data_IF_561090453218
#
_entry.id   IF_561090453218
#
_cell.length_a   1.000
_cell.length_b   1.000
_cell.length_c   1.000
_cell.angle_alpha   90.00
_cell.angle_beta   90.00
_cell.angle_gamma   90.00
#
_symmetry.space_group_name_H-M   'P 1'
#
loop_
_entity.id
_entity.type
_entity.pdbx_description
1 polymer ?
#
# COMPACT_ATOMS: atom_id res chain seq x y z
N UNK A 1 42.24 24.78 6.82
CA UNK A 1 41.35 25.29 5.95
C UNK A 1 40.82 26.22 6.21
N UNK A 2 41.09 27.20 5.58
CA UNK A 2 40.46 28.85 6.05
C UNK A 2 39.18 29.16 5.83
N UNK A 3 38.97 30.32 6.81
CA UNK A 3 36.91 30.41 6.76
C UNK A 3 37.07 31.77 5.86
N UNK A 4 37.48 31.69 4.94
CA UNK A 4 37.72 33.03 4.17
C UNK A 4 36.62 32.79 2.57
N UNK A 5 35.65 31.91 2.53
CA UNK A 5 34.83 32.01 1.33
C UNK A 5 33.39 31.95 2.09
N UNK A 6 32.85 32.83 2.45
CA UNK A 6 31.75 33.35 2.40
C UNK A 6 31.48 34.78 2.30
N UNK A 7 30.44 35.03 0.99
CA UNK A 7 30.05 36.95 0.64
C UNK A 7 29.48 37.32 2.21
N UNK A 8 30.42 38.32 2.20
CA UNK A 8 30.13 39.32 3.51
C UNK A 8 29.19 39.95 2.90
N UNK A 9 27.70 40.53 3.30
CA UNK A 9 26.98 41.61 3.21
C UNK A 9 27.43 43.37 3.62
N UNK A 10 27.32 43.91 2.12
CA UNK A 10 27.50 45.28 2.74
C UNK A 10 26.04 45.87 3.81
N UNK A 11 26.17 46.21 4.88
CA UNK A 11 25.05 46.88 5.59
C UNK A 11 24.68 47.88 4.87
N UNK A 12 23.52 47.98 4.23
CA UNK A 12 22.46 49.13 3.41
C UNK A 12 21.56 49.86 4.94
N UNK A 13 22.24 50.54 5.01
CA UNK A 13 21.75 51.90 5.97
C UNK A 13 20.36 52.06 5.38
N UNK A 14 19.06 52.33 5.80
CA UNK A 14 18.05 52.63 5.26
C UNK A 14 17.80 53.86 6.12
N UNK A 15 17.70 54.96 4.97
CA UNK A 15 17.36 56.09 5.17
C UNK A 15 16.01 56.38 5.94
N UNK A 16 15.43 56.94 7.03
CA UNK A 16 14.67 56.54 7.87
C UNK A 16 13.54 57.86 7.51
N UNK A 17 13.74 58.50 6.42
CA UNK A 17 12.98 59.82 6.11
C UNK A 17 12.38 59.59 4.49
N UNK A 18 12.32 58.44 4.18
CA UNK A 18 11.87 58.55 2.72
C UNK A 18 9.95 58.02 2.50
N UNK A 19 9.66 57.68 3.43
CA UNK A 19 7.84 56.87 3.77
C UNK A 19 7.45 58.21 3.72
N UNK A 20 6.86 59.23 3.63
CA UNK A 20 5.89 59.80 3.75
C UNK A 20 5.81 60.55 2.04
N UNK A 21 6.01 60.46 0.92
CA UNK A 21 5.16 60.89 0.08
C UNK A 21 4.57 59.59 -1.35
N UNK A 22 3.78 58.91 -0.85
CA UNK A 22 3.26 58.27 -1.40
C UNK A 22 1.70 59.19 -2.14
N UNK A 23 1.54 59.05 -3.31
CA UNK A 23 0.74 59.78 -4.27
C UNK A 23 -1.12 59.97 -3.79
N UNK A 24 -1.87 60.42 -3.39
CA UNK A 24 -3.32 60.42 -3.86
C UNK A 24 -3.24 59.70 -5.48
N UNK A 25 -3.86 58.24 -5.11
CA UNK A 25 -4.43 57.92 -6.91
C UNK A 25 -6.04 58.02 -6.52
N UNK A 26 -6.00 58.59 -7.34
CA UNK A 26 -7.83 58.78 -7.79
C UNK A 26 -8.35 57.48 -7.43
N UNK A 27 -9.19 57.13 -7.00
CA UNK A 27 -10.32 56.39 -6.82
C UNK A 27 -11.63 55.94 -7.96
N UNK A 28 -11.08 55.19 -9.29
CA UNK A 28 -11.74 55.51 -10.05
C UNK A 28 -12.81 54.14 -10.01
N UNK A 29 -14.22 54.20 -8.72
CA UNK A 29 -15.19 53.26 -8.83
C UNK A 29 -15.66 52.73 -10.32
N UNK A 30 -15.35 51.92 -10.87
CA UNK A 30 -15.81 51.05 -11.66
C UNK A 30 -16.96 50.05 -11.68
N UNK A 31 -18.01 50.55 -11.90
CA UNK A 31 -19.49 49.99 -11.14
C UNK A 31 -19.23 48.43 -12.43
N UNK A 32 -18.79 47.70 -12.10
CA UNK A 32 -18.95 46.11 -12.55
C UNK A 32 -20.81 45.64 -12.22
N UNK A 33 -21.37 46.13 -13.42
CA UNK A 33 -22.63 45.23 -13.44
C UNK A 33 -22.60 43.93 -14.18
N UNK A 34 -22.24 42.97 -13.26
CA UNK A 34 -22.23 41.95 -13.49
C UNK A 34 -23.45 41.21 -14.02
N UNK A 35 -24.19 41.28 -14.99
CA UNK A 35 -25.41 40.69 -15.68
C UNK A 35 -25.29 39.36 -14.60
N UNK A 36 -26.16 38.77 -13.58
CA UNK A 36 -26.09 37.89 -12.93
C UNK A 36 -27.43 36.77 -13.92
N UNK A 37 -26.56 36.35 -14.96
CA UNK A 37 -26.98 35.10 -15.41
C UNK A 37 -27.17 34.27 -14.82
N UNK A 38 -28.22 33.28 -14.62
CA UNK A 38 -28.87 32.62 -13.27
C UNK A 38 -28.43 31.55 -13.80
N UNK A 39 -27.36 30.87 -13.97
CA UNK A 39 -26.50 29.75 -13.92
C UNK A 39 -26.01 29.15 -12.77
N UNK A 40 -26.76 28.56 -11.70
CA UNK A 40 -25.76 27.95 -10.62
C UNK A 40 -24.72 27.29 -10.39
N UNK A 41 -23.79 28.22 -10.74
CA UNK A 41 -22.45 27.34 -10.52
C UNK A 41 -21.87 27.42 -9.41
N UNK A 42 -21.57 25.96 -8.65
CA UNK A 42 -21.12 25.88 -7.56
C UNK A 42 -20.02 26.61 -7.19
N UNK A 43 -20.11 27.10 -5.78
CA UNK A 43 -18.73 27.89 -4.84
C UNK A 43 -17.39 27.89 -5.04
N UNK A 44 -17.32 26.28 -5.39
CA UNK A 44 -15.96 25.88 -5.74
C UNK A 44 -16.43 24.17 -6.58
N UNK A 45 -14.83 24.08 -7.38
CA UNK A 45 -14.95 23.30 -8.30
C UNK A 45 -14.83 21.76 -7.16
N UNK A 46 -15.50 20.64 -7.09
CA UNK A 46 -15.39 19.98 -6.24
C UNK A 46 -14.85 18.62 -7.28
N UNK A 47 -13.79 19.04 -8.02
CA UNK A 47 -13.24 18.19 -9.15
C UNK A 47 -11.85 18.02 -8.27
N UNK A 48 -11.53 19.30 -8.04
CA UNK A 48 -10.30 19.79 -7.10
C UNK A 48 -9.66 18.89 -5.39
N UNK A 49 -10.90 18.37 -5.55
CA UNK A 49 -10.65 17.96 -4.04
C UNK A 49 -10.65 16.16 -3.71
N UNK A 50 -9.73 15.85 -3.03
CA UNK A 50 -10.03 14.51 -2.84
C UNK A 50 -10.36 14.45 -1.10
N UNK A 51 -10.47 15.58 -0.15
CA UNK A 51 -10.78 15.54 0.85
C UNK A 51 -12.54 16.21 1.69
N UNK A 52 -13.32 15.23 1.96
CA UNK A 52 -14.73 16.09 2.21
C UNK A 52 -14.41 17.03 3.44
N UNK A 53 -13.70 17.07 4.64
CA UNK A 53 -13.47 18.12 5.19
C UNK A 53 -12.97 19.19 4.86
N UNK A 54 -11.49 19.11 4.13
CA UNK A 54 -11.10 20.42 3.68
C UNK A 54 -12.48 20.86 2.54
N UNK A 55 -13.41 20.44 1.49
CA UNK A 55 -14.39 21.34 1.35
C UNK A 55 -15.32 21.84 2.43
N UNK A 56 -15.51 21.00 3.08
CA UNK A 56 -16.16 21.89 3.94
C UNK A 56 -16.00 22.97 4.79
N UNK A 57 -14.24 23.08 5.58
CA UNK A 57 -13.85 24.17 5.76
C UNK A 57 -13.90 25.31 4.78
N UNK A 58 -13.25 25.00 3.60
CA UNK A 58 -13.32 25.82 2.33
C UNK A 58 -14.30 26.64 2.13
N UNK A 59 -15.15 25.66 2.22
CA UNK A 59 -16.63 26.07 1.72
C UNK A 59 -17.10 27.20 2.75
N UNK A 60 -17.32 27.10 4.11
CA UNK A 60 -17.31 27.84 5.45
C UNK A 60 -16.94 29.02 5.22
N UNK A 61 -15.55 29.00 4.68
CA UNK A 61 -14.64 30.88 4.67
C UNK A 61 -15.25 30.84 3.71
N UNK A 62 -15.58 30.85 2.40
CA UNK A 62 -16.52 31.74 1.11
C UNK A 62 -17.46 32.11 1.53
N UNK A 63 -18.43 31.11 2.17
CA UNK A 63 -19.65 31.67 2.82
C UNK A 63 -19.49 33.13 4.08
N UNK A 64 -18.77 32.92 4.91
CA UNK A 64 -17.98 33.73 6.14
C UNK A 64 -17.36 35.24 5.41
N UNK A 65 -16.65 34.66 4.08
CA UNK A 65 -16.06 36.12 3.76
C UNK A 65 -17.55 36.58 2.47
N UNK A 66 -18.57 35.73 1.80
CA UNK A 66 -19.64 36.34 1.23
C UNK A 66 -20.32 37.25 2.19
N UNK A 67 -21.02 36.82 3.95
CA UNK A 67 -21.32 37.54 4.55
C UNK A 67 -20.62 38.34 5.24
N UNK A 68 -19.93 38.91 5.24
CA UNK A 68 -18.42 40.10 5.32
C UNK A 68 -18.79 40.73 4.75
N UNK A 69 -18.87 40.74 3.31
CA UNK A 69 -18.88 42.03 2.08
C UNK A 69 -20.16 42.64 2.70
N UNK A 70 -21.35 41.62 2.68
CA UNK A 70 -22.80 42.66 2.79
C UNK A 70 -22.93 43.28 3.92
N UNK A 71 -23.22 44.50 3.53
CA UNK A 71 -23.12 45.75 4.20
C UNK A 71 -24.22 45.87 5.66
N UNK A 72 -25.41 44.63 5.43
CA UNK A 72 -26.49 45.02 6.79
C UNK A 72 -25.91 43.83 7.92
N UNK A 73 -25.11 43.18 7.46
CA UNK A 73 -24.51 41.66 8.19
C UNK A 73 -23.45 42.39 9.03
N UNK A 74 -24.03 41.59 10.40
CA UNK A 74 -22.67 41.17 11.38
C UNK A 74 -21.30 40.60 10.84
N UNK A 75 -20.33 41.40 11.09
CA UNK A 75 -18.72 40.83 10.55
C UNK A 75 -18.27 39.76 11.46
N UNK A 76 -18.29 38.36 10.72
CA UNK A 76 -17.72 37.46 11.53
C UNK A 76 -15.98 37.21 11.41
N UNK A 77 -15.26 36.72 12.75
CA UNK A 77 -13.74 36.84 12.46
C UNK A 77 -13.21 35.87 13.40
N UNK A 78 -12.30 35.29 13.66
CA UNK A 78 -11.38 34.35 14.04
C UNK A 78 -11.94 32.68 13.37
N UNK A 79 -11.42 31.66 14.22
CA UNK A 79 -11.67 30.41 13.69
C UNK A 79 -12.90 30.07 13.14
N UNK A 80 -13.15 29.22 12.80
CA UNK A 80 -14.35 28.33 11.89
C UNK A 80 -15.26 27.49 12.97
N UNK A 81 -16.01 28.01 13.29
CA UNK A 81 -17.60 27.95 13.88
C UNK A 81 -17.99 26.45 13.13
N UNK A 82 -18.11 25.64 14.42
CA UNK A 82 -18.98 24.37 14.29
C UNK A 82 -20.72 25.01 13.29
N UNK A 83 -21.45 25.87 13.60
CA UNK A 83 -22.50 26.53 12.77
C UNK A 83 -22.41 26.70 11.31
N UNK A 84 -20.80 27.35 10.80
CA UNK A 84 -20.03 27.17 9.36
C UNK A 84 -19.64 26.24 8.75
N UNK A 85 -19.51 25.21 9.53
CA UNK A 85 -19.30 24.04 9.20
C UNK A 85 -20.36 23.05 8.60
N UNK A 86 -21.41 23.67 9.31
CA UNK A 86 -23.24 22.44 9.37
C UNK A 86 -23.85 23.38 8.12
N UNK A 87 -23.46 24.37 8.19
CA UNK A 87 -24.17 25.43 7.20
C UNK A 87 -23.33 24.98 5.20
N UNK A 88 -22.02 25.09 5.53
CA UNK A 88 -21.16 24.64 4.69
C UNK A 88 -21.50 22.86 4.07
N UNK A 89 -21.59 21.61 5.02
CA UNK A 89 -22.72 20.91 4.85
C UNK A 89 -23.75 20.68 4.58
N UNK A 90 -24.66 21.45 4.81
CA UNK A 90 -26.50 21.92 3.89
C UNK A 90 -26.14 22.42 3.08
N UNK A 91 -24.98 23.21 2.50
CA UNK A 91 -25.32 24.12 0.92
C UNK A 91 -24.44 22.78 0.00
N UNK A 92 -23.76 21.90 0.42
CA UNK A 92 -23.68 21.06 -1.06
C UNK A 92 -24.55 20.07 -1.19
N UNK A 93 -25.09 19.50 0.36
CA UNK A 93 -25.82 18.89 0.09
C UNK A 93 -27.55 19.25 -0.81
N UNK A 94 -27.73 20.43 -0.51
CA UNK A 94 -28.55 21.57 -1.54
C UNK A 94 -28.01 21.38 -2.94
N UNK A 95 -27.35 22.11 -2.95
CA UNK A 95 -26.45 21.99 -4.48
C UNK A 95 -26.58 20.55 -5.05
N UNK A 96 -25.84 19.65 -4.78
CA UNK A 96 -26.09 18.15 -5.47
C UNK A 96 -27.76 18.05 -5.68
N UNK A 97 -28.51 18.02 -4.67
CA UNK A 97 -30.11 18.06 -5.08
C UNK A 97 -30.69 18.82 -6.50
N UNK A 98 -30.07 19.65 -6.12
CA UNK A 98 -30.92 21.27 -6.90
C UNK A 98 -30.28 20.56 -8.17
N UNK A 99 -29.17 19.96 -8.32
CA UNK A 99 -28.64 20.43 -9.56
C UNK A 99 -28.98 18.87 -10.53
N UNK A 100 -29.12 17.82 -9.65
CA UNK A 100 -29.47 16.57 -10.31
C UNK A 100 -31.35 16.06 -10.25
N UNK A 101 -31.71 16.89 -9.06
CA UNK A 101 -33.19 17.12 -8.91
C UNK A 101 -34.44 18.03 -8.76
N UNK A 102 -33.70 19.02 -9.83
CA UNK A 102 -34.41 20.31 -9.40
C UNK A 102 -35.79 20.06 -9.64
N UNK A 103 -36.36 19.31 -11.13
CA UNK A 103 -37.47 18.56 -11.40
C UNK A 103 -38.75 18.38 -10.58
N UNK A 104 -37.83 17.47 -9.63
CA UNK A 104 -38.59 16.73 -8.30
C UNK A 104 -38.40 17.89 -7.43
N UNK A 105 -37.79 18.90 -6.96
CA UNK A 105 -37.65 20.19 -6.22
C UNK A 105 -39.18 20.56 -6.57
N UNK A 106 -38.80 21.23 -7.67
CA UNK A 106 -39.89 22.53 -7.73
C UNK A 106 -40.82 21.81 -8.13
N UNK A 107 -41.46 20.49 -8.16
CA UNK A 107 -43.04 19.63 -8.10
C UNK A 107 -43.32 19.68 -6.48
N UNK A 108 -42.15 19.25 -5.41
CA UNK A 108 -42.80 19.54 -4.37
C UNK A 108 -42.73 20.80 -3.83
N UNK A 109 -42.20 21.41 -4.07
CA UNK A 109 -41.72 23.23 -3.47
C UNK A 109 -43.62 23.82 -4.14
N UNK A 110 -44.46 23.77 -5.35
CA UNK A 110 -45.20 23.83 -5.77
C UNK A 110 -46.69 22.63 -5.26
N UNK A 111 -46.19 21.99 -4.32
CA UNK A 111 -47.47 20.70 -3.70
C UNK A 111 -48.04 20.14 -4.85
N UNK A 112 -47.49 19.50 -5.95
CA UNK A 112 -47.64 18.34 -7.04
C UNK A 112 -47.04 17.27 -6.50
N UNK A 113 -47.25 16.41 -7.06
CA UNK A 113 -46.74 14.78 -6.44
C UNK A 113 -45.55 14.87 -7.72
N UNK A 114 -44.43 14.33 -7.38
CA UNK A 114 -43.70 13.80 -8.50
C UNK A 114 -44.27 12.97 -9.37
N UNK A 115 -43.37 12.87 -10.61
CA UNK A 115 -43.81 12.06 -11.38
C UNK A 115 -43.32 10.73 -11.28
N UNK A 116 -44.22 9.68 -11.93
CA UNK A 116 -43.96 8.29 -11.50
C UNK A 116 -42.68 7.79 -12.46
N UNK A 117 -42.23 8.42 -13.19
CA UNK A 117 -40.97 7.94 -14.01
C UNK A 117 -39.66 8.25 -13.17
N UNK A 118 -40.04 8.78 -12.62
CA UNK A 118 -38.60 9.88 -11.55
C UNK A 118 -38.39 8.69 -10.41
N UNK A 119 -36.66 8.40 -10.23
CA UNK A 119 -36.02 7.30 -10.07
C UNK A 119 -36.42 8.13 -7.93
N UNK A 120 -37.11 8.96 -7.76
CA UNK A 120 -36.97 9.33 -6.41
C UNK A 120 -38.76 8.58 -6.32
N UNK A 121 -39.73 8.46 -6.80
CA UNK A 121 -41.11 8.51 -7.07
C UNK A 121 -41.53 7.15 -5.91
N UNK A 122 -40.54 6.33 -6.27
CA UNK A 122 -40.95 5.10 -5.04
C UNK A 122 -39.98 5.24 -3.54
N UNK A 123 -39.72 6.28 -2.73
CA UNK A 123 -39.29 6.72 -2.02
C UNK A 123 -39.54 7.52 -1.08
N UNK A 124 -40.50 7.88 -1.57
CA UNK A 124 -41.94 8.84 -1.08
C UNK A 124 -41.02 10.20 -0.52
N UNK A 125 -40.62 10.75 -1.33
CA UNK A 125 -39.70 11.91 -1.00
C UNK A 125 -40.81 13.10 -0.47
N UNK A 126 -39.73 13.94 0.58
CA UNK A 126 -40.23 15.29 0.70
C UNK A 126 -39.31 16.58 1.32
N UNK A 127 -39.75 17.51 1.08
CA UNK A 127 -38.64 18.46 1.28
C UNK A 127 -38.47 18.64 3.14
N UNK A 128 -37.52 19.02 3.70
CA UNK A 128 -37.58 19.26 5.08
C UNK A 128 -37.60 20.68 5.53
N UNK A 129 -37.12 21.01 6.22
CA UNK A 129 -37.52 22.66 7.16
C UNK A 129 -36.39 23.49 5.94
N UNK A 130 -35.18 22.95 5.72
CA UNK A 130 -34.18 23.58 4.92
C UNK A 130 -34.38 23.77 3.42
N UNK A 131 -35.36 23.04 2.84
CA UNK A 131 -35.73 22.75 1.30
C UNK A 131 -35.07 21.54 1.22
N UNK A 132 -34.25 20.70 1.30
CA UNK A 132 -33.59 19.34 1.23
C UNK A 132 -34.65 17.96 1.16
N UNK A 133 -34.34 17.29 0.06
CA UNK A 133 -35.00 16.20 -0.41
C UNK A 133 -34.47 15.16 0.53
N UNK A 134 -35.88 14.55 1.48
CA UNK A 134 -35.48 13.20 2.24
C UNK A 134 -36.24 12.59 1.77
N UNK A 135 -35.89 11.18 2.13
CA UNK A 135 -36.51 9.98 2.41
C UNK A 135 -37.83 10.39 3.12
N UNK A 136 -38.88 9.49 3.05
CA UNK A 136 -39.91 9.73 4.05
C UNK A 136 -40.59 7.96 4.19
N UNK A 137 -40.77 7.68 4.84
CA UNK A 137 -41.18 6.05 5.41
C UNK A 137 -41.68 5.59 6.54
N UNK A 138 -42.00 4.32 7.07
CA UNK A 138 -42.67 4.06 8.26
C UNK A 138 -41.91 4.04 10.02
N UNK A 139 -40.45 5.23 9.57
CA UNK A 139 -39.69 4.75 10.84
C UNK A 139 -40.11 6.02 11.53
N UNK A 140 -41.10 6.58 11.47
CA UNK A 140 -41.80 8.04 12.10
C UNK A 140 -41.61 8.03 13.61
N UNK A 141 -42.57 6.72 14.31
CA UNK A 141 -42.53 6.80 15.00
C UNK A 141 -42.02 5.92 16.36
N UNK A 142 -40.28 5.52 15.43
CA UNK A 142 -39.47 4.83 16.04
C UNK A 142 -38.20 6.19 16.95
N UNK A 143 -37.35 5.73 17.78
CA UNK A 143 -36.47 6.19 19.24
C UNK A 143 -35.42 6.51 18.11
N UNK A 144 -35.32 6.50 17.05
CA UNK A 144 -34.43 7.09 16.10
C UNK A 144 -33.88 8.24 15.63
N UNK A 145 -33.11 9.20 15.60
CA UNK A 145 -33.15 10.74 15.10
C UNK A 145 -33.32 10.68 14.05
N UNK A 146 -34.06 12.32 14.13
CA UNK A 146 -34.73 12.66 13.12
C UNK A 146 -34.32 12.59 11.60
N UNK A 147 -32.79 12.07 11.55
CA UNK A 147 -31.68 12.13 10.56
C UNK A 147 -31.85 10.78 9.87
N UNK A 148 -32.17 9.44 10.81
CA UNK A 148 -32.32 8.53 10.87
C UNK A 148 -33.23 7.93 10.31
N UNK A 149 -34.40 8.50 10.71
CA UNK A 149 -35.88 8.61 10.11
C UNK A 149 -36.12 8.95 8.81
N UNK A 150 -35.54 10.45 8.36
CA UNK A 150 -35.36 11.33 7.47
C UNK A 150 -34.31 11.43 6.69
N UNK A 151 -33.38 10.55 6.48
CA UNK A 151 -32.06 10.94 5.61
C UNK A 151 -32.43 11.73 4.52
N UNK A 152 -31.22 12.36 4.00
CA UNK A 152 -31.14 13.02 2.88
C UNK A 152 -31.26 12.16 1.74
N UNK A 153 -31.49 12.73 0.54
CA UNK A 153 -31.54 11.94 -0.42
C UNK A 153 -30.28 12.20 -1.32
N UNK A 154 -29.36 11.81 -1.93
CA UNK A 154 -28.27 11.45 -2.53
C UNK A 154 -28.02 11.24 -3.79
N UNK A 155 -28.07 11.40 -4.94
CA UNK A 155 -27.66 10.98 -6.52
C UNK A 155 -26.12 10.05 -6.34
N UNK A 156 -26.18 9.30 -6.99
CA UNK A 156 -25.40 8.10 -6.88
C UNK A 156 -23.79 8.26 -8.05
N UNK A 157 -22.61 8.54 -7.90
CA UNK A 157 -21.93 8.89 -9.29
C UNK A 157 -21.28 10.39 -8.99
N UNK A 158 -21.84 11.69 -8.27
CA UNK A 158 -21.53 12.57 -8.13
C UNK A 158 -20.23 12.62 -7.16
N UNK A 159 -19.30 14.00 -7.58
CA UNK A 159 -18.30 13.80 -6.82
C UNK A 159 -18.41 13.81 -5.15
N UNK A 160 -19.37 15.14 -4.99
CA UNK A 160 -19.71 15.34 -3.57
C UNK A 160 -19.97 13.53 -2.83
N UNK A 161 -21.09 12.84 -3.85
CA UNK A 161 -21.52 11.52 -2.73
C UNK A 161 -20.20 11.04 -2.50
N UNK A 162 -19.25 10.64 -3.65
CA UNK A 162 -17.95 9.97 -3.65
C UNK A 162 -16.98 10.28 -2.90
N UNK A 163 -16.87 11.77 -2.75
CA UNK A 163 -16.20 12.13 -1.16
C UNK A 163 -16.35 11.77 0.22
N UNK A 164 -18.28 11.95 0.20
CA UNK A 164 -19.07 11.53 1.21
C UNK A 164 -18.55 9.83 1.75
N UNK A 165 -18.77 9.15 0.67
CA UNK A 165 -18.93 7.66 0.96
C UNK A 165 -17.13 7.37 1.43
N UNK A 166 -16.34 8.37 0.65
CA UNK A 166 -14.43 8.04 1.22
C UNK A 166 -14.60 8.65 2.73
N UNK A 167 -14.57 9.65 2.79
CA UNK A 167 -15.06 10.07 4.48
C UNK A 167 -15.41 9.13 5.12
N UNK A 168 -17.07 8.48 5.01
CA UNK A 168 -17.30 7.68 5.79
C UNK A 168 -16.96 6.21 5.79
N UNK A 169 -15.97 5.59 4.87
CA UNK A 169 -14.53 5.26 5.01
C UNK A 169 -13.77 4.87 5.25
N UNK A 170 -13.20 6.23 5.70
CA UNK A 170 -12.37 6.36 6.99
C UNK A 170 -12.76 6.17 8.16
N UNK A 171 -14.11 6.46 8.47
CA UNK A 171 -14.79 6.85 9.46
C UNK A 171 -15.06 5.49 10.55
N UNK A 172 -15.35 4.88 9.15
CA UNK A 172 -15.95 3.33 9.73
C UNK A 172 -14.11 2.21 9.69
N UNK A 173 -13.07 2.83 9.77
CA UNK A 173 -11.45 2.41 10.13
C UNK A 173 -11.27 1.10 9.19
N UNK A 174 -11.84 1.49 7.51
CA UNK A 174 -12.20 0.37 6.28
C UNK A 174 -12.78 -0.71 6.68
N UNK A 175 -13.33 -1.17 7.37
CA UNK A 175 -14.04 -2.22 8.04
C UNK A 175 -14.74 -3.25 6.57
N UNK A 176 -15.71 -2.34 5.85
CA UNK A 176 -15.96 -2.75 4.74
C UNK A 176 -17.65 -1.57 4.76
N UNK A 177 -18.02 -2.77 2.89
CA UNK A 177 -19.23 -2.06 2.13
C UNK A 177 -20.23 -2.05 3.30
N UNK A 178 -20.41 -3.08 4.20
CA UNK A 178 -21.84 -3.05 4.85
C UNK A 178 -22.08 -1.59 6.04
N UNK A 179 -20.84 -1.92 6.76
CA UNK A 179 -20.34 -0.76 7.90
C UNK A 179 -20.42 0.65 7.43
N UNK A 180 -20.01 0.67 5.93
CA UNK A 180 -19.71 2.40 5.17
C UNK A 180 -21.37 2.53 5.24
N UNK A 181 -21.83 1.47 4.33
CA UNK A 181 -23.66 2.22 3.83
C UNK A 181 -24.51 1.83 5.24
N UNK A 182 -23.88 1.62 6.46
CA UNK A 182 -24.64 1.60 7.69
C UNK A 182 -24.31 3.08 7.85
N UNK A 183 -23.28 3.57 8.34
CA UNK A 183 -22.76 4.89 8.96
C UNK A 183 -23.27 5.79 8.09
N UNK A 184 -23.47 5.70 6.55
CA UNK A 184 -23.93 6.33 5.86
C UNK A 184 -25.72 7.24 5.77
N UNK A 185 -26.20 5.61 5.84
CA UNK A 185 -27.71 5.76 6.62
C UNK A 185 -27.91 6.10 7.55
N UNK A 186 -27.25 6.96 8.36
CA UNK A 186 -27.41 7.27 10.03
C UNK A 186 -28.06 8.71 9.27
N UNK A 187 -27.97 9.51 8.18
CA UNK A 187 -27.85 10.95 7.36
C UNK A 187 -28.40 10.57 6.55
N UNK A 188 -28.16 9.69 5.54
CA UNK A 188 -28.09 10.05 4.16
C UNK A 188 -28.71 8.58 3.33
N UNK A 189 -29.19 8.38 2.40
CA UNK A 189 -29.91 7.52 1.30
C UNK A 189 -29.59 7.81 0.15
N UNK A 190 -28.46 7.28 -0.30
CA UNK A 190 -27.34 7.73 -1.57
C UNK A 190 -28.38 6.29 -2.65
N UNK A 191 -28.96 6.89 -3.65
CA UNK A 191 -29.71 5.94 -4.85
C UNK A 191 -28.65 4.87 -5.06
N UNK A 192 -29.04 3.57 -4.86
CA UNK A 192 -28.50 2.38 -5.23
C UNK A 192 -27.23 2.47 -4.39
N UNK A 193 -27.35 2.67 -3.41
CA UNK A 193 -26.23 3.34 -2.07
C UNK A 193 -24.88 1.85 -1.90
N UNK A 194 -25.03 0.79 -1.99
CA UNK A 194 -24.79 -0.11 -1.63
C UNK A 194 -23.76 -0.60 -3.30
N UNK A 195 -24.12 -0.66 -4.55
CA UNK A 195 -23.82 -0.47 -5.90
C UNK A 195 -22.09 0.89 -5.81
N UNK A 196 -22.94 2.09 -4.92
CA UNK A 196 -22.07 3.31 -5.17
C UNK A 196 -20.66 2.90 -3.88
N UNK A 197 -20.71 2.20 -3.07
CA UNK A 197 -19.83 2.08 -1.98
C UNK A 197 -19.15 1.25 -2.18
N UNK A 198 -19.70 0.16 -2.87
CA UNK A 198 -18.59 -0.83 -3.50
C UNK A 198 -17.98 -0.59 -4.48
N UNK A 199 -18.55 0.57 -5.46
CA UNK A 199 -17.19 1.27 -6.34
C UNK A 199 -16.15 2.17 -5.96
N UNK A 200 -16.43 2.79 -5.00
CA UNK A 200 -15.85 3.70 -4.74
C UNK A 200 -14.48 2.84 -3.69
N UNK A 201 -14.89 1.93 -2.59
CA UNK A 201 -14.50 0.76 -1.88
C UNK A 201 -13.29 0.34 -3.21
N UNK A 202 -13.89 -0.23 -3.90
CA UNK A 202 -13.10 -1.18 -5.19
C UNK A 202 -11.78 -0.47 -5.13
N UNK A 203 -11.54 1.35 -5.32
CA UNK A 203 -10.34 2.23 -5.52
C UNK A 203 -9.84 2.58 -4.23
N UNK A 204 -10.45 2.11 -3.61
CA UNK A 204 -9.51 2.50 -2.03
C UNK A 204 -7.64 1.29 -1.77
N UNK A 205 -6.96 2.09 -2.09
CA UNK A 205 -5.31 2.25 -1.87
C UNK A 205 -4.90 1.39 -1.05
N UNK A 206 -5.58 1.41 0.50
CA UNK A 206 -5.38 0.98 1.61
C UNK A 206 -6.12 -0.83 1.23
N UNK A 207 -7.24 -0.52 1.29
CA UNK A 207 -8.09 -1.80 1.11
C UNK A 207 -7.45 -2.44 0.18
N UNK A 208 -7.01 -2.32 -1.55
CA UNK A 208 -6.23 -3.09 -2.01
C UNK A 208 -5.54 -3.27 -1.82
N UNK A 209 -4.75 -2.90 -1.15
CA UNK A 209 -3.47 -3.27 -0.53
C UNK A 209 -3.48 -4.86 0.39
N UNK A 210 -4.16 -4.45 1.23
CA UNK A 210 -4.58 -5.47 2.27
C UNK A 210 -5.53 -6.49 1.42
N UNK A 211 -6.48 -6.15 0.58
CA UNK A 211 -7.10 -7.31 -0.02
C UNK A 211 -6.46 -8.23 -1.13
N UNK A 212 -5.35 -8.17 -1.61
CA UNK A 212 -4.62 -8.72 -2.87
C UNK A 212 -4.54 -9.84 -2.13
N UNK A 213 -5.33 -10.52 -3.27
CA UNK A 213 -5.24 -12.21 -3.95
C UNK A 213 -3.33 -12.69 -3.69
N UNK A 214 -2.54 -13.65 -3.39
CA UNK A 214 -1.70 -14.49 -3.57
C UNK A 214 -2.10 -14.21 -5.64
N UNK A 215 -0.67 -14.33 -5.88
CA UNK A 215 -0.74 -14.57 -7.61
C UNK A 215 -0.71 -16.08 -7.53
N UNK A 216 -1.24 -16.83 -8.64
CA UNK A 216 -1.54 -17.98 -9.13
C UNK A 216 -0.04 -18.68 -9.42
N UNK A 217 0.62 -19.72 -8.80
CA UNK A 217 2.07 -19.90 -9.18
C UNK A 217 1.79 -21.00 -9.64
N UNK A 218 2.15 -21.07 -10.89
CA UNK A 218 2.29 -21.98 -12.24
C UNK A 218 3.83 -23.16 -12.15
N UNK A 219 3.21 -24.31 -12.05
CA UNK A 219 4.96 -25.02 -11.63
C UNK A 219 5.80 -25.43 -12.78
N UNK A 220 6.83 -24.61 -12.30
CA UNK A 220 8.26 -24.88 -12.98
C UNK A 220 8.40 -25.91 -13.31
N UNK A 221 9.18 -26.64 -14.43
CA UNK A 221 9.31 -27.54 -15.30
C UNK A 221 11.18 -27.83 -14.47
N UNK A 222 11.31 -29.34 -13.94
CA UNK A 222 12.24 -29.69 -13.47
C UNK A 222 13.49 -29.27 -14.31
N UNK A 223 14.67 -28.93 -13.27
CA UNK A 223 16.07 -28.11 -14.10
C UNK A 223 16.56 -29.32 -14.94
N UNK A 224 17.31 -29.26 -16.16
CA UNK A 224 17.65 -30.39 -16.98
C UNK A 224 18.87 -31.04 -16.32
N UNK A 225 19.64 -30.52 -15.15
CA UNK A 225 20.56 -31.02 -14.09
C UNK A 225 20.00 -32.34 -13.66
N UNK A 226 18.54 -32.33 -13.31
CA UNK A 226 17.84 -33.19 -12.33
C UNK A 226 17.09 -34.40 -13.55
N UNK A 227 17.28 -34.24 -14.56
CA UNK A 227 16.47 -34.92 -15.58
C UNK A 227 17.54 -36.06 -16.96
N UNK A 228 18.66 -35.37 -16.75
CA UNK A 228 19.62 -35.78 -17.79
C UNK A 228 20.46 -36.90 -16.51
N UNK A 229 21.08 -38.15 -17.17
CA UNK A 229 21.46 -39.01 -16.37
C UNK A 229 22.94 -38.64 -16.21
N UNK A 230 23.50 -38.88 -15.47
CA UNK A 230 25.15 -38.24 -15.23
C UNK A 230 25.91 -39.07 -13.91
N UNK A 231 26.75 -39.10 -14.04
CA UNK A 231 27.57 -40.19 -12.90
C UNK A 231 27.28 -39.35 -11.59
N UNK A 232 27.35 -40.32 -10.43
CA UNK A 232 27.21 -39.67 -9.13
C UNK A 232 27.73 -38.39 -8.92
N UNK A 233 26.98 -37.13 -8.17
CA UNK A 233 28.13 -36.26 -7.55
C UNK A 233 28.39 -35.39 -8.62
N UNK A 234 28.21 -35.31 -9.77
CA UNK A 234 28.43 -34.51 -10.99
C UNK A 234 28.04 -33.35 -10.44
N UNK A 235 26.65 -33.40 -10.64
CA UNK A 235 25.84 -32.11 -10.14
C UNK A 235 25.48 -32.28 -8.64
N UNK A 236 25.19 -31.61 -7.80
CA UNK A 236 25.42 -31.51 -6.78
C UNK A 236 24.08 -30.53 -6.17
N UNK A 237 23.62 -30.27 -5.39
CA UNK A 237 23.19 -29.28 -4.46
C UNK A 237 23.52 -29.19 -2.91
N UNK A 238 24.32 -28.08 -2.06
CA UNK A 238 25.24 -27.99 -0.98
C UNK A 238 23.96 -27.14 0.24
N UNK A 239 23.48 -27.51 1.41
CA UNK A 239 23.05 -26.83 2.22
C UNK A 239 23.57 -27.26 3.35
N UNK A 240 23.24 -26.03 4.48
CA UNK A 240 23.39 -26.43 6.07
C UNK A 240 22.27 -26.69 6.67
N UNK A 241 22.09 -27.51 7.49
CA UNK A 241 21.23 -28.13 7.91
C UNK A 241 21.65 -27.81 9.35
N UNK A 242 20.90 -27.45 10.48
CA UNK A 242 21.41 -27.58 11.87
C UNK A 242 20.26 -26.28 12.53
N UNK A 243 20.86 -26.23 13.76
CA UNK A 243 22.54 -26.32 14.62
C UNK A 243 21.78 -27.65 15.04
N UNK A 244 22.96 -28.57 15.15
CA UNK A 244 23.41 -29.66 15.83
C UNK A 244 23.94 -29.40 17.56
N UNK A 245 24.32 -29.81 18.50
CA UNK A 245 25.04 -30.17 19.03
C UNK A 245 26.29 -31.05 19.37
N UNK A 246 27.51 -30.80 18.99
CA UNK A 246 28.20 -31.78 19.78
C UNK A 246 28.68 -31.70 20.70
N UNK A 247 29.39 -32.76 21.34
CA UNK A 247 29.98 -33.52 22.57
C UNK A 247 31.59 -32.66 22.60
N UNK A 248 31.97 -31.80 22.90
CA UNK A 248 33.32 -31.81 23.11
C UNK A 248 34.14 -31.49 24.27
N UNK A 249 35.28 -31.82 24.91
CA UNK A 249 36.18 -31.55 26.14
C UNK A 249 35.37 -30.88 27.14
N UNK A 250 35.16 -29.90 26.75
CA UNK A 250 34.54 -29.00 27.51
C UNK A 250 33.33 -28.86 27.38
N UNK A 251 32.06 -29.13 26.80
CA UNK A 251 30.93 -29.24 27.05
C UNK A 251 30.07 -29.63 25.81
N UNK A 252 29.41 -29.03 25.42
CA UNK A 252 28.30 -29.31 24.53
C UNK A 252 28.47 -27.97 23.39
N UNK A 253 29.05 -28.30 21.96
CA UNK A 253 29.24 -27.07 21.27
C UNK A 253 28.17 -27.06 20.17
N UNK A 254 27.81 -25.76 19.66
CA UNK A 254 26.74 -25.61 18.30
C UNK A 254 27.77 -26.27 17.01
N UNK A 255 27.16 -26.83 16.08
CA UNK A 255 27.75 -27.14 15.10
C UNK A 255 26.39 -27.32 13.74
N UNK A 256 26.94 -27.19 12.76
CA UNK A 256 26.10 -27.76 11.33
C UNK A 256 26.27 -28.97 10.82
N UNK A 257 25.70 -29.20 9.82
CA UNK A 257 25.72 -30.54 8.90
C UNK A 257 25.79 -29.56 7.69
N UNK A 258 26.65 -30.12 6.59
CA UNK A 258 27.05 -29.55 5.47
C UNK A 258 26.70 -30.80 4.56
N UNK A 259 26.02 -30.47 4.27
CA UNK A 259 24.64 -31.41 3.31
C UNK A 259 24.59 -31.08 1.52
N UNK A 260 25.65 -32.24 0.99
CA UNK A 260 25.89 -32.36 -0.54
C UNK A 260 24.45 -33.47 -0.98
N UNK A 261 23.71 -33.20 -2.12
CA UNK A 261 22.57 -33.60 -2.49
C UNK A 261 23.36 -33.92 -3.89
N UNK A 262 23.01 -35.35 -3.96
CA UNK A 262 23.56 -35.56 -5.86
C UNK A 262 22.29 -35.61 -6.60
N UNK A 263 22.27 -34.54 -7.85
CA UNK A 263 20.84 -33.66 -8.52
C UNK A 263 20.58 -35.39 -9.01
N UNK A 264 20.95 -36.12 -9.42
CA UNK A 264 20.55 -37.36 -10.05
C UNK A 264 20.25 -38.45 -9.59
N UNK A 265 20.97 -39.02 -8.42
CA UNK A 265 20.80 -40.21 -7.64
C UNK A 265 19.63 -40.06 -6.12
N UNK A 266 19.71 -38.58 -5.91
CA UNK A 266 19.52 -38.07 -4.61
C UNK A 266 20.45 -38.22 -3.60
N UNK A 267 21.48 -39.42 -3.45
CA UNK A 267 22.16 -39.64 -2.69
C UNK A 267 23.04 -38.42 -1.81
N UNK A 268 23.17 -38.13 -0.40
CA UNK A 268 23.67 -37.60 0.66
C UNK A 268 25.00 -37.91 1.16
N UNK A 269 26.10 -36.65 0.96
CA UNK A 269 27.07 -36.47 1.72
C UNK A 269 27.31 -35.50 2.88
N UNK A 270 27.75 -35.79 3.94
CA UNK A 270 27.33 -35.27 5.45
C UNK A 270 28.64 -34.67 5.75
N UNK A 271 28.73 -34.00 6.27
CA UNK A 271 29.79 -33.66 6.74
C UNK A 271 29.61 -32.44 8.34
N UNK A 272 30.19 -32.84 9.02
CA UNK A 272 30.16 -31.84 10.33
C UNK A 272 31.67 -30.83 10.15
N UNK A 273 30.12 -29.43 10.49
CA UNK A 273 30.96 -27.79 10.30
C UNK A 273 30.61 -27.29 11.81
N UNK A 274 32.00 -27.08 12.03
CA UNK A 274 31.47 -26.44 13.66
C UNK A 274 31.18 -25.17 13.51
N UNK A 275 30.99 -24.17 12.82
CA UNK A 275 29.76 -23.18 12.24
C UNK A 275 30.14 -23.02 10.97
N UNK A 276 29.19 -21.79 10.37
CA UNK A 276 28.32 -21.45 9.09
C UNK A 276 29.58 -20.66 8.56
N UNK A 277 30.36 -21.01 8.83
CA UNK A 277 32.18 -19.75 7.78
C UNK A 277 31.88 -20.38 6.37
N UNK A 278 32.81 -19.42 5.94
CA UNK A 278 33.12 -20.10 4.23
C UNK A 278 34.56 -20.86 4.92
N UNK A 279 35.48 -20.79 6.12
CA UNK A 279 36.44 -21.67 5.81
C UNK A 279 36.08 -22.88 6.53
N UNK A 280 34.93 -23.40 6.81
CA UNK A 280 34.41 -24.68 7.40
C UNK A 280 34.17 -25.29 6.37
N UNK A 281 33.10 -24.58 5.65
CA UNK A 281 32.36 -25.06 3.94
C UNK A 281 33.61 -24.93 3.42
N UNK A 282 34.56 -24.70 2.92
CA UNK A 282 35.81 -24.69 2.09
C UNK A 282 36.18 -26.18 2.17
N UNK A 283 36.88 -26.39 3.69
CA UNK A 283 37.25 -28.03 4.50
C UNK A 283 36.32 -28.71 4.13
N UNK A 284 35.09 -28.87 4.58
CA UNK A 284 34.11 -29.91 4.44
C UNK A 284 33.90 -30.13 2.49
N UNK A 285 34.05 -28.95 2.07
CA UNK A 285 34.36 -28.84 0.21
C UNK A 285 35.27 -29.84 -0.59
N UNK A 286 36.37 -30.02 -0.05
CA UNK A 286 37.91 -30.23 0.24
C UNK A 286 37.08 -31.83 0.23
N UNK A 287 36.87 -32.15 1.57
CA UNK A 287 36.56 -33.57 2.26
C UNK A 287 35.86 -34.38 1.54
N UNK A 288 34.62 -33.38 1.20
CA UNK A 288 33.88 -34.20 0.09
C UNK A 288 34.15 -34.58 -1.48
N UNK A 289 35.35 -33.70 -2.19
CA UNK A 289 35.52 -33.46 -3.63
C UNK A 289 36.50 -34.72 -3.40
N UNK A 290 37.40 -34.97 -1.95
CA UNK A 290 38.36 -35.84 -2.17
C UNK A 290 37.53 -37.31 -2.12
N UNK A 291 36.73 -37.47 -1.44
CA UNK A 291 35.45 -38.62 -1.58
C UNK A 291 35.30 -39.39 -2.77
N UNK A 292 34.40 -37.69 -3.65
CA UNK A 292 32.96 -38.11 -4.17
C UNK A 292 33.80 -37.96 -5.41
N UNK A 293 34.46 -37.51 -5.88
CA UNK A 293 35.57 -36.78 -7.11
C UNK A 293 34.91 -35.15 -6.87
N UNK A 294 35.43 -34.31 -8.34
CA UNK A 294 34.87 -33.30 -8.82
C UNK A 294 33.47 -32.71 -9.24
N UNK A 295 32.78 -32.42 -8.65
CA UNK A 295 31.68 -31.77 -9.08
C UNK A 295 31.75 -30.82 -10.10
N UNK A 296 31.08 -31.02 -11.18
CA UNK A 296 30.89 -30.00 -12.43
C UNK A 296 30.03 -28.60 -12.20
N UNK A 297 28.53 -28.96 -11.36
CA UNK A 297 27.79 -27.74 -11.07
C UNK A 297 27.87 -28.17 -9.26
N UNK A 298 27.22 -27.02 -9.15
CA UNK A 298 27.02 -27.02 -7.72
C UNK A 298 25.72 -26.08 -7.13
N UNK A 299 25.07 -26.75 -6.66
CA UNK A 299 23.50 -25.48 -6.40
C UNK A 299 23.37 -24.85 -5.16
N UNK A 300 23.41 -23.90 -5.12
CA UNK A 300 23.29 -23.56 -3.45
C UNK A 300 22.22 -22.64 -3.07
N UNK A 301 21.61 -22.11 -1.71
CA UNK A 301 21.30 -20.60 -1.54
C UNK A 301 22.07 -19.93 -1.47
N UNK A 302 21.73 -18.42 -1.28
CA UNK A 302 22.66 -17.55 -0.72
C UNK A 302 23.01 -17.04 0.26
N UNK A 303 23.68 -18.32 0.64
CA UNK A 303 24.72 -17.92 1.69
C UNK A 303 25.48 -17.05 1.52
N UNK A 304 26.25 -16.17 2.81
CA UNK A 304 27.02 -15.83 2.96
C UNK A 304 28.55 -16.19 2.65
N UNK A 305 28.62 -17.36 3.32
CA UNK A 305 29.78 -18.66 3.92
C UNK A 305 29.56 -19.22 1.83
N UNK A 306 28.50 -19.53 1.49
CA UNK A 306 28.86 -19.99 0.41
C UNK A 306 29.03 -19.12 -1.21
N UNK A 307 28.37 -17.64 -1.06
CA UNK A 307 28.99 -16.77 -2.34
C UNK A 307 30.27 -16.17 -1.67
N UNK A 308 30.92 -16.26 -0.33
CA UNK A 308 32.32 -15.99 -0.19
C UNK A 308 32.78 -17.12 -0.81
N UNK A 309 32.79 -18.57 -0.73
CA UNK A 309 33.16 -19.82 -1.35
C UNK A 309 33.47 -19.21 -2.91
N UNK A 310 32.74 -19.20 -3.04
CA UNK A 310 32.37 -19.26 -5.34
C UNK A 310 33.20 -18.50 -5.46
N UNK A 311 33.71 -17.32 -4.69
CA UNK A 311 34.38 -16.33 -5.17
C UNK A 311 35.98 -16.69 -4.79
N UNK A 312 36.11 -17.32 -3.70
CA UNK A 312 37.64 -18.18 -3.19
C UNK A 312 37.73 -19.03 -4.58
N UNK A 313 36.66 -20.39 -4.64
CA UNK A 313 37.48 -20.84 -5.96
C UNK A 313 37.31 -20.53 -7.30
N UNK A 314 36.62 -19.39 -7.66
CA UNK A 314 37.35 -18.95 -8.73
C UNK A 314 38.21 -18.10 -8.92
N UNK A 315 38.97 -17.18 -7.79
CA UNK A 315 40.09 -17.18 -7.80
C UNK A 315 41.15 -18.03 -7.44
N UNK A 316 41.15 -18.89 -7.46
CA UNK A 316 42.14 -20.57 -7.30
C UNK A 316 42.27 -20.82 -8.78
N UNK A 317 40.81 -21.20 -9.76
CA UNK A 317 40.77 -21.21 -10.81
C UNK A 317 41.34 -20.31 -11.68
N UNK A 318 41.14 -19.01 -12.06
CA UNK A 318 41.94 -18.00 -12.76
C UNK A 318 43.81 -18.37 -12.32
N UNK A 319 43.84 -18.59 -11.05
CA UNK A 319 45.37 -18.71 -10.65
C UNK A 319 45.96 -19.99 -11.39
N UNK A 320 45.22 -21.26 -11.26
CA UNK A 320 45.27 -22.44 -11.99
C UNK A 320 45.48 -22.33 -13.56
N UNK A 321 44.51 -21.95 -14.38
CA UNK A 321 44.83 -21.44 -15.48
C UNK A 321 45.66 -21.04 -16.63
N UNK A 322 46.54 -20.21 -15.49
CA UNK A 322 47.62 -19.80 -16.01
C UNK A 322 48.72 -20.97 -16.38
N UNK A 323 48.71 -21.87 -16.07
CA UNK A 323 49.95 -23.39 -15.88
C UNK A 323 49.96 -24.43 -16.71
N UNK A 324 50.68 -25.35 -17.37
CA UNK A 324 50.69 -26.42 -18.21
C UNK A 324 49.43 -26.91 -17.63
N UNK A 325 48.94 -27.01 -16.77
CA UNK A 325 47.76 -27.81 -16.41
C UNK A 325 46.29 -27.01 -16.88
N UNK A 326 46.35 -26.10 -17.15
CA UNK A 326 45.49 -25.07 -17.87
C UNK A 326 44.00 -26.02 -18.49
N UNK A 327 44.20 -27.21 -19.67
CA UNK A 327 43.42 -27.78 -20.30
C UNK A 327 42.50 -28.94 -19.60
N UNK A 328 43.09 -29.65 -18.61
CA UNK A 328 42.38 -30.14 -17.15
C UNK A 328 41.66 -29.19 -16.79
N UNK A 329 41.93 -28.08 -16.19
CA UNK A 329 40.81 -27.08 -15.31
C UNK A 329 40.16 -26.30 -15.95
N UNK A 330 40.45 -26.14 -16.79
CA UNK A 330 39.58 -25.80 -18.03
C UNK A 330 38.60 -26.29 -18.62
N UNK A 331 38.49 -27.37 -18.39
CA UNK A 331 37.24 -28.31 -18.75
C UNK A 331 36.77 -28.46 -17.47
N UNK A 332 37.45 -28.83 -16.58
CA UNK A 332 36.63 -29.37 -15.06
C UNK A 332 36.49 -27.99 -14.46
N UNK A 333 36.42 -27.38 -14.73
CA UNK A 333 35.61 -25.82 -13.61
C UNK A 333 34.53 -26.11 -13.11
N UNK A 334 34.07 -26.16 -11.90
CA UNK A 334 32.79 -25.87 -11.00
C UNK A 334 32.15 -24.53 -11.81
N UNK A 335 30.77 -25.01 -11.90
CA UNK A 335 29.81 -24.29 -12.22
C UNK A 335 28.98 -23.98 -10.75
N UNK A 336 29.29 -22.48 -10.17
CA UNK A 336 28.44 -22.97 -9.33
C UNK A 336 26.71 -22.05 -9.72
N UNK A 337 25.55 -22.37 -9.02
CA UNK A 337 24.17 -21.78 -9.42
C UNK A 337 23.68 -21.43 -8.08
N UNK A 338 23.25 -20.50 -7.94
CA UNK A 338 22.33 -19.62 -6.84
C UNK A 338 21.13 -19.75 -7.19
N UNK A 339 20.13 -20.25 -6.33
CA UNK A 339 18.69 -19.88 -6.69
C UNK A 339 18.75 -18.09 -6.32
N UNK A 340 16.96 -18.23 -6.69
CA UNK A 340 16.43 -17.13 -6.71
C UNK A 340 16.30 -16.72 -5.16
N UNK A 341 17.09 -15.45 -4.39
CA UNK A 341 16.75 -15.18 -3.36
C UNK A 341 15.08 -15.01 -2.66
N UNK A 342 15.24 -16.04 -1.93
CA UNK A 342 13.86 -16.32 -0.60
C UNK A 342 12.84 -17.01 -1.54
N UNK A 343 12.95 -17.47 -2.61
CA UNK A 343 12.52 -18.80 -3.56
C UNK A 343 13.16 -19.73 -2.97
N UNK A 344 12.54 -20.15 -1.97
CA UNK A 344 12.97 -21.80 -1.54
C UNK A 344 12.46 -23.23 -2.20
N UNK A 345 11.46 -22.78 -2.55
CA UNK A 345 11.17 -23.91 -3.85
C UNK A 345 11.75 -24.25 -4.78
N UNK A 346 12.66 -23.44 -5.46
CA UNK A 346 13.87 -23.86 -6.32
C UNK A 346 14.94 -24.51 -5.94
N UNK A 347 14.98 -25.07 -4.57
CA UNK A 347 15.73 -25.67 -3.67
C UNK A 347 14.73 -27.64 -3.20
N UNK A 348 13.89 -27.32 -4.04
CA UNK A 348 12.79 -28.42 -3.14
C UNK A 348 14.02 -29.84 -3.57
N UNK A 349 14.37 -30.52 -4.35
CA UNK A 349 15.03 -31.78 -4.23
C UNK A 349 16.37 -31.87 -3.33
N UNK A 350 17.19 -30.83 -2.65
CA UNK A 350 17.86 -31.16 -1.25
C UNK A 350 17.38 -30.90 -0.06
N UNK A 351 16.22 -29.77 -0.28
CA UNK A 351 15.70 -29.53 1.00
C UNK A 351 14.75 -30.61 1.95
N UNK A 352 13.85 -31.38 0.90
CA UNK A 352 13.84 -32.92 1.38
C UNK A 352 14.65 -33.12 1.69
N UNK A 353 15.93 -33.64 1.40
CA UNK A 353 17.00 -34.29 2.34
C UNK A 353 17.79 -34.10 3.23
N UNK A 354 17.73 -32.51 3.57
CA UNK A 354 17.74 -31.78 4.69
C UNK A 354 16.72 -32.14 5.96
N UNK A 355 15.27 -32.86 5.60
CA UNK A 355 14.42 -33.05 6.40
C UNK A 355 14.72 -34.13 6.74
N UNK A 356 14.98 -35.17 5.43
CA UNK A 356 15.48 -36.65 5.59
C UNK A 356 16.35 -36.78 6.80
N UNK A 357 17.91 -36.07 6.85
CA UNK A 357 18.46 -35.93 7.99
C UNK A 357 18.36 -35.43 9.20
N UNK A 358 17.35 -34.32 9.16
CA UNK A 358 16.76 -33.37 10.37
C UNK A 358 15.78 -34.66 11.48
N UNK A 359 14.74 -35.23 10.54
CA UNK A 359 14.03 -36.00 11.36
C UNK A 359 14.59 -37.45 12.09
N UNK A 360 15.32 -38.14 11.62
CA UNK A 360 15.62 -39.55 12.65
C UNK A 360 17.21 -38.54 13.72
N UNK A 361 17.90 -37.61 13.47
CA UNK A 361 18.75 -36.93 14.15
C UNK A 361 17.64 -36.18 15.33
N UNK A 362 16.74 -35.73 15.41
CA UNK A 362 15.45 -35.25 16.39
C UNK A 362 15.04 -36.38 17.38
N UNK A 363 14.60 -37.75 16.28
CA UNK A 363 13.99 -38.58 17.10
C UNK A 363 14.99 -39.30 18.02
N UNK A 364 16.36 -39.62 16.98
CA UNK A 364 17.48 -40.16 18.31
C UNK A 364 18.40 -39.36 19.19
N UNK A 365 18.80 -38.19 18.96
CA UNK A 365 19.38 -37.61 19.71
C UNK A 365 18.87 -37.02 20.92
N UNK A 366 16.94 -36.31 21.04
CA UNK A 366 16.19 -36.09 22.12
C UNK A 366 16.81 -34.47 22.05
N UNK A 367 17.95 -34.17 21.89
CA UNK A 367 18.23 -32.49 21.92
C UNK A 367 17.48 -32.33 20.56
N UNK A 368 16.92 -30.64 20.92
CA UNK A 368 16.17 -30.20 19.74
C UNK A 368 16.98 -29.58 18.98
N UNK A 369 16.92 -30.32 17.89
CA UNK A 369 16.89 -29.58 16.51
C UNK A 369 15.53 -28.82 16.47
N UNK A 370 16.37 -27.41 16.26
CA UNK A 370 14.70 -26.34 15.54
C UNK A 370 14.62 -26.82 14.25
#
# INVERSE_FOLDING_TARGET
MSMEKWPKFKNIEFDKFSIFDEKRSTVTSAQLSCAINKVSESLINLENFSDLQKVYNITAWVLRFLNNIEKRKTKISGELTAPEIEKAKLYWIKQTQQFIFNREIDSLKREKSIEKDSKLYSLNPKLDENGLLVVTGRLQFSEFSQKEKHPWILPNGEKFTILLIQYAHKNVLHFGIASTLAHLREKYFIIKGRKSVKSVLKNCIICKKFNVSPGKQEIAPLPKDRTVESPPFLTCAVDFAGPIYIKTRTGSEKAYIVLFTCAVTTDIHLEVATNLSTETFLLSFKRFISRRGLCKTIYSYNAKSFTKANKILNEVWSRISKSKVQQYFTENKIIWKFIIPRASWWGGFWERMVRSVKTPLKKNLRKILP
#
